data_IF_550049860026
#
_entry.id   IF_550049860026
#
_cell.length_a   1.000
_cell.length_b   1.000
_cell.length_c   1.000
_cell.angle_alpha   90.00
_cell.angle_beta   90.00
_cell.angle_gamma   90.00
#
_symmetry.space_group_name_H-M   'P 1'
#
loop_
_entity.id
_entity.type
_entity.pdbx_description
1 polymer ?
#
# COMPACT_ATOMS: atom_id res chain seq x y z
N UNK A 1 14.23 -30.67 15.83
CA UNK A 1 14.98 -29.72 16.50
C UNK A 1 14.93 -28.39 15.36
N UNK A 2 14.23 -29.02 13.65
CA UNK A 2 13.95 -27.49 12.92
C UNK A 2 12.75 -27.02 12.93
N UNK A 3 11.94 -27.52 13.23
CA UNK A 3 10.41 -26.55 13.29
C UNK A 3 10.48 -25.56 13.68
N UNK A 4 11.13 -25.25 14.86
CA UNK A 4 11.38 -24.20 15.97
C UNK A 4 12.29 -23.28 15.07
N UNK A 5 12.16 -23.30 14.28
CA UNK A 5 13.78 -22.30 13.49
C UNK A 5 12.81 -21.92 12.89
N UNK A 6 12.06 -22.89 11.55
CA UNK A 6 10.38 -22.08 10.59
C UNK A 6 9.89 -21.57 11.18
N UNK A 7 9.03 -21.63 12.08
CA UNK A 7 7.54 -21.49 12.96
C UNK A 7 8.31 -19.25 13.54
N UNK A 8 9.89 -19.74 14.13
CA UNK A 8 9.77 -18.24 14.59
C UNK A 8 10.24 -17.57 12.95
N UNK A 9 10.42 -17.93 11.88
CA UNK A 9 10.94 -16.91 10.63
C UNK A 9 9.74 -16.70 10.09
N UNK A 10 8.61 -17.22 10.58
CA UNK A 10 7.36 -16.58 9.97
C UNK A 10 6.75 -15.87 10.56
N UNK A 11 6.75 -16.01 11.78
CA UNK A 11 6.17 -14.96 12.81
C UNK A 11 6.73 -14.07 12.26
N UNK A 12 8.05 -13.65 12.21
CA UNK A 12 8.89 -12.63 12.05
C UNK A 12 8.40 -12.06 11.09
N UNK A 13 7.96 -12.29 9.66
CA UNK A 13 7.64 -12.04 8.40
C UNK A 13 6.53 -11.88 8.51
N UNK A 14 5.25 -12.13 9.22
CA UNK A 14 4.05 -11.79 9.51
C UNK A 14 4.31 -10.63 10.19
N UNK A 15 4.84 -10.59 10.78
CA UNK A 15 5.06 -9.32 12.35
C UNK A 15 5.57 -7.98 11.03
N UNK A 16 6.50 -7.81 10.12
CA UNK A 16 6.64 -7.24 9.51
C UNK A 16 6.15 -6.93 8.55
N UNK A 17 5.33 -7.80 7.37
CA UNK A 17 4.05 -7.77 6.37
C UNK A 17 3.04 -6.94 7.47
N UNK A 18 2.67 -7.51 8.37
CA UNK A 18 1.62 -6.55 9.43
C UNK A 18 1.81 -5.05 9.43
N UNK A 19 3.75 -4.50 10.04
CA UNK A 19 3.56 -3.41 10.01
C UNK A 19 3.74 -2.82 9.13
N UNK A 20 3.86 -3.43 7.91
CA UNK A 20 4.30 -2.74 6.57
C UNK A 20 2.80 -2.62 6.04
N UNK A 21 1.64 -3.37 6.24
CA UNK A 21 0.16 -3.46 5.57
C UNK A 21 -0.51 -2.01 6.66
N UNK A 22 -0.09 -1.95 8.12
CA UNK A 22 -0.72 -0.81 8.39
C UNK A 22 0.09 0.62 8.30
N UNK A 23 1.21 0.87 7.91
CA UNK A 23 1.78 1.84 7.46
C UNK A 23 0.83 2.09 5.71
N UNK A 24 0.48 1.21 5.02
CA UNK A 24 -0.43 1.28 3.39
C UNK A 24 -1.52 1.68 3.98
N UNK A 25 -2.34 1.22 5.20
CA UNK A 25 -3.60 1.52 5.76
C UNK A 25 -3.49 3.54 6.49
N UNK A 26 -2.82 3.92 6.92
CA UNK A 26 -2.48 4.95 7.38
C UNK A 26 -1.90 5.89 6.08
N UNK A 27 -1.01 5.39 5.26
CA UNK A 27 -1.07 6.53 3.95
C UNK A 27 -2.36 6.55 2.96
N UNK A 28 -3.06 5.17 2.93
CA UNK A 28 -3.95 5.39 2.26
C UNK A 28 -4.99 6.26 3.20
N UNK A 29 -5.16 6.18 4.19
CA UNK A 29 -5.89 7.24 4.58
C UNK A 29 -5.20 8.13 4.20
N UNK A 30 -4.40 9.09 4.73
CA UNK A 30 -3.41 10.55 4.16
C UNK A 30 -4.01 10.69 2.98
N UNK A 31 -3.87 10.02 1.67
CA UNK A 31 -4.36 10.03 0.43
C UNK A 31 -5.65 10.14 0.33
N UNK A 32 -6.64 9.51 1.05
CA UNK A 32 -8.20 9.26 0.99
C UNK A 32 -8.55 11.09 1.35
N UNK A 33 -8.10 11.54 2.50
CA UNK A 33 -8.22 12.28 3.24
C UNK A 33 -8.15 13.75 2.12
N UNK A 34 -6.64 13.98 1.64
CA UNK A 34 -6.40 14.44 0.45
C UNK A 34 -7.14 14.99 -0.59
N UNK A 35 -7.31 13.43 -0.97
CA UNK A 35 -8.09 13.39 -2.62
C UNK A 35 -9.51 13.89 -2.33
N UNK A 36 -10.16 13.41 -1.31
CA UNK A 36 -11.41 14.24 -0.95
C UNK A 36 -11.69 15.40 -0.54
N UNK A 37 -10.87 16.06 0.34
CA UNK A 37 -10.51 17.51 0.05
C UNK A 37 -10.51 18.21 -1.00
N UNK A 38 -9.71 18.24 -1.62
CA UNK A 38 -9.38 18.29 -3.12
C UNK A 38 -10.77 18.38 -4.27
N UNK A 39 -11.28 17.40 -4.10
CA UNK A 39 -12.43 16.77 -4.87
C UNK A 39 -13.87 17.73 -4.54
N UNK A 40 -13.68 17.80 -2.90
CA UNK A 40 -14.87 18.55 -2.64
C UNK A 40 -15.15 20.10 -3.16
N UNK A 41 -13.54 20.44 -2.79
CA UNK A 41 -13.40 21.84 -2.84
C UNK A 41 -13.52 23.03 -4.40
N UNK A 42 -12.74 21.81 -5.26
CA UNK A 42 -12.88 21.79 -6.58
C UNK A 42 -14.56 21.56 -7.55
N UNK A 43 -15.51 21.27 -6.96
CA UNK A 43 -16.58 20.67 -7.54
C UNK A 43 -17.85 21.65 -6.29
N UNK A 44 -17.38 22.63 -5.69
CA UNK A 44 -18.15 23.42 -4.66
C UNK A 44 -18.59 22.75 -3.45
N UNK A 45 -17.63 21.99 -2.94
CA UNK A 45 -17.73 21.64 -1.79
C UNK A 45 -19.02 19.82 -1.59
N UNK A 46 -19.08 19.37 -2.68
CA UNK A 46 -19.78 18.52 -2.65
C UNK A 46 -18.99 17.41 -2.52
N UNK A 47 -19.58 16.71 -0.93
CA UNK A 47 -19.05 15.51 -0.68
C UNK A 47 -18.80 14.20 -1.42
N UNK A 48 -19.94 13.93 -2.68
CA UNK A 48 -20.04 13.02 -3.43
C UNK A 48 -18.66 13.18 -4.35
N UNK A 49 -18.68 14.37 -5.31
CA UNK A 49 -17.31 14.88 -5.82
C UNK A 49 -16.18 14.23 -5.20
N UNK A 50 -15.48 14.70 -3.93
CA UNK A 50 -15.08 14.28 -3.24
C UNK A 50 -14.39 13.01 -3.05
N UNK A 51 -15.97 12.02 -2.92
CA UNK A 51 -15.99 10.75 -2.56
C UNK A 51 -15.18 10.16 -3.74
N UNK A 52 -15.69 10.63 -5.03
CA UNK A 52 -15.79 9.53 -6.14
C UNK A 52 -13.92 10.07 -7.00
N UNK A 53 -13.39 11.35 -6.66
CA UNK A 53 -12.34 11.42 -6.83
C UNK A 53 -11.16 10.85 -6.24
N UNK A 54 -11.44 10.28 -4.56
CA UNK A 54 -10.78 9.96 -3.49
C UNK A 54 -10.59 8.13 -3.60
N UNK A 55 -11.94 7.61 -4.16
CA UNK A 55 -12.23 6.35 -4.72
C UNK A 55 -10.82 6.31 -6.20
N UNK A 56 -11.02 7.06 -7.02
CA UNK A 56 -10.43 6.88 -8.63
C UNK A 56 -9.12 6.80 -7.64
N UNK A 57 -8.80 8.22 -7.32
CA UNK A 57 -7.15 8.17 -6.95
C UNK A 57 -6.52 7.61 -5.96
N UNK A 58 -7.50 6.46 -5.22
CA UNK A 58 -7.21 5.68 -4.14
C UNK A 58 -6.38 4.25 -5.17
N UNK A 59 -7.26 3.97 -5.87
CA UNK A 59 -7.64 2.76 -6.66
C UNK A 59 -5.75 3.22 -8.27
N UNK A 60 -5.43 4.23 -8.56
CA UNK A 60 -4.49 4.56 -9.55
C UNK A 60 -2.91 4.46 -8.08
N UNK A 61 -3.35 5.49 -7.36
CA UNK A 61 -2.37 5.51 -6.34
C UNK A 61 -1.98 3.54 -5.70
N UNK A 62 -2.80 3.15 -5.52
CA UNK A 62 -2.24 1.52 -5.44
C UNK A 62 -1.87 0.69 -6.92
N UNK A 63 -2.49 1.34 -7.93
CA UNK A 63 -1.75 0.36 -8.87
C UNK A 63 -0.34 0.96 -9.65
N UNK A 64 -0.04 2.01 -9.15
CA UNK A 64 1.28 2.20 -9.20
C UNK A 64 2.04 2.24 -8.29
N UNK A 65 1.74 1.86 -7.07
CA UNK A 65 2.49 1.08 -6.08
C UNK A 65 2.50 -0.02 -6.23
N UNK A 66 1.51 -1.09 -6.62
CA UNK A 66 1.86 -2.25 -7.30
C UNK A 66 2.86 -2.26 -8.61
N UNK A 67 2.98 -1.56 -9.45
CA UNK A 67 3.71 -1.23 -10.78
C UNK A 67 5.01 -1.24 -9.99
N UNK A 68 5.53 -0.58 -9.32
CA UNK A 68 6.84 0.03 -9.11
C UNK A 68 7.26 -1.48 -8.18
N UNK A 69 6.36 -1.96 -7.33
CA UNK A 69 6.57 -3.41 -6.69
C UNK A 69 7.21 -4.65 -7.47
N UNK A 70 5.93 -4.36 -8.99
CA UNK A 70 6.28 -5.36 -9.75
C UNK A 70 7.58 -5.61 -10.65
N UNK A 71 7.77 -4.12 -11.05
CA UNK A 71 9.11 -3.33 -11.56
C UNK A 71 10.74 -3.88 -11.24
N UNK A 72 10.03 -3.70 -9.64
CA UNK A 72 11.35 -4.22 -8.79
C UNK A 72 11.97 -5.81 -9.17
N UNK A 73 10.38 -6.73 -9.69
CA UNK A 73 10.64 -8.20 -9.29
C UNK A 73 11.27 -8.30 -10.97
N UNK A 74 10.97 -7.84 -11.70
CA UNK A 74 11.39 -7.78 -13.21
C UNK A 74 13.06 -7.37 -13.46
N UNK A 75 13.74 -6.27 -12.40
CA UNK A 75 14.49 -5.66 -12.52
C UNK A 75 16.33 -7.11 -12.28
N UNK A 76 17.12 -7.35 -13.07
CA UNK A 76 18.01 -8.08 -12.76
C UNK A 76 18.67 -7.84 -11.50
N UNK A 77 19.47 -8.58 -10.86
CA UNK A 77 20.21 -8.72 -9.73
C UNK A 77 21.40 -7.57 -9.48
N UNK A 78 21.55 -7.77 -10.42
CA UNK A 78 22.88 -6.73 -10.51
C UNK A 78 22.54 -5.26 -10.18
N UNK A 79 21.39 -4.95 -10.49
CA UNK A 79 21.04 -3.52 -10.26
C UNK A 79 20.33 -2.81 -8.88
N UNK A 80 21.08 -4.34 -8.02
CA UNK A 80 21.01 -4.65 -6.62
C UNK A 80 21.78 -4.44 -5.77
N UNK A 81 22.77 -2.82 -6.27
CA UNK A 81 23.61 -2.61 -5.36
C UNK A 81 22.96 -1.32 -4.76
N UNK A 82 21.89 -0.62 -5.06
CA UNK A 82 20.84 0.00 -4.29
C UNK A 82 19.71 -0.66 -3.12
N UNK A 83 20.41 -1.81 -3.20
CA UNK A 83 18.98 -3.54 -2.24
C UNK A 83 19.83 -3.11 -0.75
N UNK A 84 21.18 -2.22 -0.46
CA UNK A 84 21.94 -2.58 0.70
C UNK A 84 22.32 -1.38 1.01
N UNK A 85 21.94 -0.33 0.12
CA UNK A 85 23.07 0.67 0.73
C UNK A 85 22.35 2.22 1.80
N UNK A 86 20.98 2.02 2.01
CA UNK A 86 20.07 2.92 2.66
C UNK A 86 18.89 1.84 3.64
N UNK A 87 19.09 2.42 5.03
CA UNK A 87 18.47 1.88 6.22
C UNK A 87 17.26 1.66 6.74
N UNK A 88 16.63 1.35 5.33
CA UNK A 88 15.14 0.56 5.49
C UNK A 88 15.41 -1.16 5.53
N UNK A 89 16.30 -2.05 5.24
CA UNK A 89 16.52 -2.88 5.47
C UNK A 89 16.96 -3.34 7.17
N UNK A 90 17.76 -2.22 7.69
CA UNK A 90 17.22 -2.32 9.58
C UNK A 90 16.37 -2.13 10.20
N UNK A 91 14.90 -1.27 9.05
CA UNK A 91 14.00 -1.75 9.75
C UNK A 91 12.76 -2.50 9.69
N UNK A 92 12.87 -3.69 8.46
CA UNK A 92 12.17 -4.54 7.95
C UNK A 92 12.67 -5.78 8.28
N UNK A 93 13.98 -6.01 8.08
CA UNK A 93 14.76 -7.34 8.47
C UNK A 93 14.84 -8.30 7.76
N UNK A 94 13.70 -8.32 6.61
CA UNK A 94 14.17 -9.53 5.58
C UNK A 94 12.88 -9.13 4.08
N UNK A 95 11.89 -8.14 4.40
CA UNK A 95 11.21 -7.70 3.71
C UNK A 95 11.95 -6.32 2.84
N UNK A 96 12.46 -6.40 1.72
CA UNK A 96 13.21 -5.49 1.36
C UNK A 96 12.06 -4.02 0.81
N UNK A 97 12.50 -2.92 0.56
CA UNK A 97 11.44 -1.62 0.57
C UNK A 97 10.06 -2.23 -0.70
N UNK A 98 10.62 -3.40 -1.89
CA UNK A 98 9.88 -3.35 -2.23
C UNK A 98 8.29 -4.38 -1.82
N UNK A 99 8.77 -4.88 -0.55
CA UNK A 99 7.72 -5.89 -0.51
C UNK A 99 6.81 -5.42 0.73
N UNK A 100 7.67 -4.03 1.14
CA UNK A 100 6.75 -3.15 2.07
C UNK A 100 6.09 -2.24 1.23
N UNK A 101 6.35 -1.77 0.02
CA UNK A 101 5.69 -1.22 -0.86
C UNK A 101 4.63 -2.06 -1.58
N UNK A 102 4.95 -3.78 -1.60
CA UNK A 102 3.72 -4.63 -2.25
C UNK A 102 2.40 -4.74 -1.26
N UNK A 103 2.95 -4.64 0.16
CA UNK A 103 1.78 -4.66 1.24
C UNK A 103 1.47 -3.78 1.35
N UNK A 104 1.87 -2.48 1.18
CA UNK A 104 1.11 -1.31 1.45
C UNK A 104 -0.04 -0.69 0.03
N UNK A 105 0.26 -1.37 -0.98
CA UNK A 105 -0.46 -1.15 -2.41
C UNK A 105 -1.34 -2.19 -2.04
N UNK A 106 -1.36 -3.34 -1.65
CA UNK A 106 -2.35 -4.05 -1.35
C UNK A 106 -3.49 -3.80 -0.60
N UNK A 107 -3.28 -2.80 1.15
CA UNK A 107 -3.73 -2.19 1.55
C UNK A 107 -4.54 -0.98 0.74
N UNK A 108 -3.46 -0.49 0.26
CA UNK A 108 -4.16 0.98 -0.22
C UNK A 108 -5.57 0.23 -1.31
N UNK A 109 -5.43 -0.88 -2.46
CA UNK A 109 -6.32 -1.60 -2.61
C UNK A 109 -7.24 -1.67 -2.48
N UNK A 110 -6.94 -2.65 -1.06
CA UNK A 110 -7.98 -2.56 -0.62
C UNK A 110 -9.54 -1.75 0.10
N UNK A 111 -8.85 -0.53 0.65
CA UNK A 111 -9.12 0.45 0.88
C UNK A 111 -10.00 1.08 -0.34
N UNK A 112 -9.37 1.13 -0.92
CA UNK A 112 -9.70 1.38 -2.46
C UNK A 112 -11.54 0.84 -3.14
N UNK A 113 -11.54 -0.86 -2.77
CA UNK A 113 -12.14 -1.93 -3.24
C UNK A 113 -13.67 -1.89 -1.97
N UNK A 114 -13.10 -1.64 -1.03
CA UNK A 114 -14.37 -1.75 0.02
C UNK A 114 -14.85 0.07 -0.05
N UNK A 115 -14.13 0.94 -0.54
CA UNK A 115 -15.03 2.51 -0.82
C UNK A 115 -15.78 2.04 -1.79
N UNK A 116 -15.17 1.58 -3.24
CA UNK A 116 -16.19 1.37 -4.12
C UNK A 116 -16.69 0.74 -4.36
N UNK A 117 -16.95 -1.04 -3.57
CA UNK A 117 -18.33 -1.42 -2.78
C UNK A 117 -19.56 -0.95 -2.48
N UNK A 118 -18.84 -0.04 -1.30
CA UNK A 118 -19.81 0.84 -0.15
C UNK A 118 -20.59 1.49 -1.03
N UNK A 119 -19.82 2.54 -1.96
CA UNK A 119 -20.64 3.64 -3.11
C UNK A 119 -21.07 3.00 -4.11
N UNK A 120 -21.04 1.59 -4.49
CA UNK A 120 -22.10 0.98 -5.32
C UNK A 120 -23.25 0.56 -4.57
N UNK A 121 -23.26 0.22 -3.15
CA UNK A 121 -24.35 -0.06 -2.42
C UNK A 121 -25.00 0.68 -2.27
N UNK A 122 -24.88 1.99 -2.27
CA UNK A 122 -25.31 2.99 -1.43
C UNK A 122 -25.85 4.05 -2.32
N UNK A 123 -25.58 3.78 -4.19
CA UNK A 123 -25.95 4.55 -4.49
C UNK A 123 -26.31 3.97 -6.03
N UNK A 124 -26.69 3.15 -6.02
CA UNK A 124 -27.62 2.01 -6.93
C UNK A 124 -28.42 1.80 -6.31
#
# INVERSE_FOLDING_TARGET
MQDKKAGNRFALLLKDAGKAFLLGLAVAAGVFILLLAVGAVSHGFSALAGLELARRGLFIVGALALLVSAGALLLPEKAASVREKDGWTARFGRFGLFGVLFCAAAAILLVAGVLDGWMYSAFV
#
